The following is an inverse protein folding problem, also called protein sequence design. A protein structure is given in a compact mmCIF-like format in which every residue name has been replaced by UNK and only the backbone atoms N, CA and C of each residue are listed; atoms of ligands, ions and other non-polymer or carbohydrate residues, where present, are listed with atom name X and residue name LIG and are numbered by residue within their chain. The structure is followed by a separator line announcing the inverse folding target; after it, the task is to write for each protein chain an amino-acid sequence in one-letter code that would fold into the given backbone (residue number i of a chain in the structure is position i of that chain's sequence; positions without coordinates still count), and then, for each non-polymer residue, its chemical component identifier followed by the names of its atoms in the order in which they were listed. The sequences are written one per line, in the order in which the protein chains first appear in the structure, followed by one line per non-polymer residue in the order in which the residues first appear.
data_IF_248914364336
#
_entry.id   IF_248914364336
#
_cell.length_a   1.000
_cell.length_b   1.000
_cell.length_c   1.000
_cell.angle_alpha   90.00
_cell.angle_beta   90.00
_cell.angle_gamma   90.00
#
_symmetry.space_group_name_H-M   'P 1'
#
loop_
_entity.id
_entity.type
_entity.pdbx_description
1 polymer ?
#
# COMPACT_ATOMS: atom_id res chain seq x y z
N UNK A 1 25.44 -9.58 -10.60
CA UNK A 1 25.09 -8.33 -11.41
C UNK A 1 25.10 -7.02 -10.47
N UNK A 2 24.12 -7.18 -9.36
CA UNK A 2 23.82 -6.57 -8.74
C UNK A 2 25.43 -6.11 -7.69
N UNK A 3 25.76 -7.08 -7.05
CA UNK A 3 27.08 -6.93 -6.37
C UNK A 3 28.48 -6.29 -7.30
N UNK A 4 28.16 -6.27 -8.38
CA UNK A 4 29.88 -5.85 -9.24
C UNK A 4 29.28 -4.50 -9.74
N UNK A 5 27.91 -3.84 -9.61
CA UNK A 5 27.18 -2.65 -9.44
C UNK A 5 27.80 -1.98 -8.46
N UNK A 6 27.74 -2.55 -7.08
CA UNK A 6 28.10 -1.57 -5.75
C UNK A 6 29.12 -1.58 -5.57
N UNK A 7 30.42 -1.97 -5.80
CA UNK A 7 31.74 -2.07 -5.16
C UNK A 7 32.02 -2.34 -3.43
N UNK A 8 30.79 -3.69 -3.08
CA UNK A 8 31.19 -3.76 -1.51
C UNK A 8 30.97 -4.96 -1.60
N UNK A 9 32.44 -5.31 -1.27
CA UNK A 9 32.87 -6.67 -0.56
C UNK A 9 31.79 -7.13 0.69
N UNK A 10 30.84 -6.89 0.51
CA UNK A 10 29.79 -7.31 1.16
C UNK A 10 29.14 -9.07 1.08
N UNK A 11 29.34 -10.16 1.21
CA UNK A 11 29.22 -11.97 1.23
C UNK A 11 27.63 -11.23 1.57
N UNK A 12 26.78 -10.91 0.37
CA UNK A 12 24.74 -10.90 0.53
C UNK A 12 24.89 -12.72 0.89
N UNK A 13 24.99 -12.89 1.77
CA UNK A 13 24.16 -14.16 2.13
C UNK A 13 23.02 -14.28 2.02
N UNK A 14 22.27 -14.79 0.79
CA UNK A 14 20.88 -14.92 0.70
C UNK A 14 20.35 -16.18 1.62
N UNK A 15 20.51 -15.38 2.36
CA UNK A 15 19.38 -16.37 3.36
C UNK A 15 17.86 -16.64 3.50
N UNK A 16 18.61 -18.02 2.30
CA UNK A 16 16.81 -18.68 1.60
C UNK A 16 16.58 -19.62 2.89
N UNK A 17 15.61 -18.59 3.06
CA UNK A 17 14.51 -19.53 4.32
C UNK A 17 13.18 -20.66 3.65
N UNK A 18 13.47 -21.47 3.55
CA UNK A 18 12.49 -22.73 2.92
C UNK A 18 10.92 -22.47 3.90
N UNK A 19 10.94 -21.96 4.57
CA UNK A 19 10.06 -22.05 5.60
C UNK A 19 8.97 -20.47 4.84
N UNK A 20 9.76 -19.59 4.79
CA UNK A 20 9.00 -18.31 3.97
C UNK A 20 8.58 -18.94 2.56
N UNK A 21 9.11 -19.97 1.94
CA UNK A 21 8.72 -20.43 -0.18
C UNK A 21 7.26 -21.15 0.63
N UNK A 22 7.43 -21.61 1.61
CA UNK A 22 6.20 -22.82 1.75
C UNK A 22 4.75 -22.05 2.15
N UNK A 23 5.15 -20.76 3.08
CA UNK A 23 3.99 -20.20 3.59
C UNK A 23 4.14 -19.58 2.32
N UNK A 24 4.32 -19.04 1.17
CA UNK A 24 3.95 -18.12 0.09
C UNK A 24 3.40 -19.44 -1.02
N UNK A 25 3.61 -20.68 -0.78
CA UNK A 25 3.03 -21.27 -1.45
C UNK A 25 1.76 -21.56 -1.09
N UNK A 26 1.38 -21.97 0.01
CA UNK A 26 0.59 -21.71 0.67
C UNK A 26 -0.47 -20.54 0.72
N UNK A 27 0.13 -19.52 0.60
CA UNK A 27 -0.75 -18.53 0.46
C UNK A 27 -1.63 -18.39 -1.21
N UNK A 28 -0.82 -18.60 -2.00
CA UNK A 28 -1.13 -18.78 -3.58
C UNK A 28 -2.29 -19.79 -3.44
N UNK A 29 -2.25 -21.08 -3.18
CA UNK A 29 -3.21 -21.79 -3.82
C UNK A 29 -4.83 -21.26 -2.56
N UNK A 30 -4.49 -21.24 -1.21
CA UNK A 30 -5.94 -20.60 -1.06
C UNK A 30 -5.96 -19.35 -1.19
N UNK A 31 -5.27 -18.67 -2.31
CA UNK A 31 -5.92 -17.40 -3.18
C UNK A 31 -6.64 -18.18 -4.49
N UNK A 32 -6.01 -18.88 -4.95
CA UNK A 32 -6.28 -19.53 -6.34
C UNK A 32 -7.90 -20.57 -5.86
N UNK A 33 -8.19 -21.05 -4.55
CA UNK A 33 -9.07 -21.54 -4.38
C UNK A 33 -10.34 -20.47 -3.87
N UNK A 34 -9.74 -19.41 -3.47
CA UNK A 34 -10.54 -18.60 -3.29
C UNK A 34 -11.35 -17.61 -4.91
N UNK A 35 -10.70 -17.36 -5.63
CA UNK A 35 -10.72 -17.04 -7.04
C UNK A 35 -11.92 -17.38 -7.83
N UNK A 36 -11.61 -19.45 -7.50
CA UNK A 36 -11.87 -20.23 -8.06
C UNK A 36 -13.70 -20.69 -7.58
N UNK A 37 -13.96 -20.32 -6.45
CA UNK A 37 -14.77 -20.14 -5.91
C UNK A 37 -15.70 -19.03 -5.62
N UNK A 38 -14.97 -18.03 -5.82
CA UNK A 38 -15.89 -16.72 -6.36
C UNK A 38 -16.06 -16.77 -8.01
N UNK A 39 -15.14 -17.21 -8.63
CA UNK A 39 -15.60 -17.72 -10.50
C UNK A 39 -16.87 -18.20 -10.43
N UNK A 40 -16.89 -19.50 -9.83
CA UNK A 40 -17.91 -20.27 -9.82
C UNK A 40 -19.49 -19.95 -9.28
N UNK A 41 -19.14 -18.64 -7.96
CA UNK A 41 -20.14 -18.34 -7.66
C UNK A 41 -20.83 -17.30 -8.73
N UNK A 42 -20.07 -16.55 -9.03
CA UNK A 42 -20.37 -15.56 -10.13
C UNK A 42 -21.11 -16.42 -11.50
N UNK A 43 -20.23 -16.73 -11.79
CA UNK A 43 -21.09 -17.61 -13.22
C UNK A 43 -22.19 -18.55 -12.69
N UNK A 44 -22.41 -19.20 -11.61
CA UNK A 44 -23.62 -19.90 -10.75
C UNK A 44 -25.08 -18.74 -10.81
N UNK A 45 -24.83 -18.00 -10.25
CA UNK A 45 -25.69 -16.35 -9.84
C UNK A 45 -26.14 -15.86 -10.93
N UNK A 46 -24.77 -16.12 -12.47
CA UNK A 46 -25.58 -15.07 -13.79
C UNK A 46 -25.90 -16.61 -14.81
N UNK A 47 -26.69 -17.04 -14.50
CA UNK A 47 -27.53 -18.29 -15.38
C UNK A 47 -27.50 -17.47 -16.64
N UNK A 48 -26.76 -17.99 -17.53
CA UNK A 48 -26.71 -17.95 -19.35
C UNK A 48 -27.97 -17.01 -19.46
N UNK A 49 -28.99 -16.77 -19.52
CA UNK A 49 -30.45 -15.91 -19.71
C UNK A 49 -30.04 -14.26 -19.88
N UNK A 50 -29.46 -14.09 -18.21
CA UNK A 50 -29.03 -12.87 -17.79
C UNK A 50 -27.82 -12.28 -18.92
N UNK A 51 -26.94 -13.19 -19.47
CA UNK A 51 -26.05 -12.31 -20.11
C UNK A 51 -26.71 -11.93 -22.18
N UNK A 52 -27.55 -12.95 -22.42
CA UNK A 52 -28.18 -12.65 -23.53
C UNK A 52 -29.55 -11.93 -23.51
N UNK A 53 -29.82 -11.12 -22.25
CA UNK A 53 -30.44 -10.27 -22.53
C UNK A 53 -30.01 -8.93 -22.03
N UNK A 54 -28.41 -8.69 -21.61
CA UNK A 54 -27.93 -7.34 -21.34
C UNK A 54 -27.32 -7.31 -22.93
N UNK A 55 -26.87 -8.24 -23.66
CA UNK A 55 -26.40 -8.07 -24.91
C UNK A 55 -27.36 -7.24 -26.09
N UNK A 56 -29.11 -7.03 -25.33
CA UNK A 56 -29.76 -6.14 -26.10
C UNK A 56 -30.13 -5.27 -25.77
N UNK A 57 -29.98 -4.89 -23.98
CA UNK A 57 -29.95 -3.37 -24.07
C UNK A 57 -28.41 -2.73 -24.14
N UNK A 58 -28.48 -1.67 -25.18
CA UNK A 58 -28.08 -0.80 -26.03
C UNK A 58 -27.85 -0.15 -25.35
N UNK A 59 -27.09 0.19 -24.01
CA UNK A 59 -27.04 1.68 -23.27
C UNK A 59 -26.33 2.31 -24.29
N UNK A 60 -27.61 2.64 -25.66
CA UNK A 60 -27.34 4.48 -25.76
C UNK A 60 -27.89 5.22 -24.77
N UNK A 61 -27.26 5.49 -23.51
CA UNK A 61 -27.33 6.36 -22.83
C UNK A 61 -26.04 7.54 -22.86
N UNK A 62 -26.53 8.13 -23.68
CA UNK A 62 -25.72 9.31 -23.96
C UNK A 62 -24.55 9.20 -22.94
N UNK A 63 -23.69 9.04 -23.61
CA UNK A 63 -21.85 9.54 -23.00
C UNK A 63 -22.23 11.87 -22.85
N UNK A 64 -23.02 12.13 -22.28
CA UNK A 64 -22.92 13.44 -21.90
C UNK A 64 -22.53 13.44 -20.30
N UNK A 65 -20.69 13.30 -20.77
CA UNK A 65 -19.11 13.69 -20.16
C UNK A 65 -19.93 14.78 -19.22
N UNK A 66 -20.34 14.71 -18.33
CA UNK A 66 -21.32 15.97 -17.12
C UNK A 66 -19.93 16.84 -16.95
N UNK A 67 -20.32 18.08 -16.57
CA UNK A 67 -19.48 18.97 -16.22
C UNK A 67 -18.86 18.35 -14.79
N UNK A 68 -20.08 17.99 -13.80
CA UNK A 68 -19.86 17.85 -12.58
C UNK A 68 -18.73 16.45 -12.77
N UNK A 69 -18.57 15.62 -13.47
CA UNK A 69 -17.46 14.63 -13.44
C UNK A 69 -16.24 15.19 -13.56
N UNK A 70 -16.13 16.59 -14.14
CA UNK A 70 -14.88 17.01 -14.45
C UNK A 70 -14.21 17.81 -13.28
N UNK A 71 -15.23 18.99 -12.56
CA UNK A 71 -15.20 18.94 -11.29
C UNK A 71 -14.96 18.26 -9.84
N UNK A 72 -15.22 16.88 -10.00
CA UNK A 72 -15.49 15.77 -9.26
C UNK A 72 -13.60 15.47 -9.42
N UNK A 73 -12.93 15.24 -10.11
CA UNK A 73 -11.90 15.39 -10.42
C UNK A 73 -11.13 16.25 -9.99
N UNK A 74 -11.22 17.08 -10.37
CA UNK A 74 -10.38 18.37 -9.90
C UNK A 74 -10.38 18.26 -8.50
N UNK A 75 -11.70 18.32 -7.69
CA UNK A 75 -11.79 18.19 -6.05
C UNK A 75 -10.67 16.96 -6.03
N UNK A 76 -11.09 15.97 -6.44
CA UNK A 76 -10.15 14.45 -6.06
C UNK A 76 -8.98 14.67 -5.69
N UNK A 77 -8.52 15.68 -7.09
CA UNK A 77 -6.98 15.67 -6.86
C UNK A 77 -6.34 16.71 -5.58
N UNK A 78 -7.73 17.66 -5.62
CA UNK A 78 -7.16 18.57 -4.33
C UNK A 78 -7.28 18.18 -3.23
N UNK A 79 -8.50 17.09 -2.88
CA UNK A 79 -8.11 15.92 -1.76
C UNK A 79 -7.19 15.37 -1.36
N UNK A 80 -6.46 14.40 -2.30
CA UNK A 80 -5.04 14.08 -2.44
C UNK A 80 -4.41 14.99 -1.94
N UNK A 81 -3.95 16.33 -2.86
CA UNK A 81 -2.47 17.26 -2.66
C UNK A 81 -3.34 18.08 -0.85
N UNK A 82 -4.13 17.99 -0.75
CA UNK A 82 -4.46 18.12 0.99
C UNK A 82 -3.87 17.44 1.80
N UNK A 83 -4.29 16.27 1.68
CA UNK A 83 -3.96 14.90 2.38
C UNK A 83 -2.22 14.97 2.53
N UNK A 84 -1.80 14.84 1.31
CA UNK A 84 -0.36 14.73 1.08
C UNK A 84 0.41 16.24 1.82
N UNK A 85 0.10 17.66 1.74
CA UNK A 85 0.47 18.55 2.76
C UNK A 85 0.31 18.56 4.21
N UNK A 86 -1.39 17.90 4.95
CA UNK A 86 -1.57 17.54 5.72
C UNK A 86 -0.80 16.62 6.53
N UNK A 87 0.09 15.54 5.73
CA UNK A 87 0.51 13.99 6.08
C UNK A 87 2.72 14.74 6.07
N UNK A 88 2.91 15.65 5.12
CA UNK A 88 3.85 16.71 5.66
C UNK A 88 3.81 17.72 6.42
N UNK A 89 2.96 18.71 6.73
CA UNK A 89 2.99 19.02 8.09
C UNK A 89 3.00 18.49 9.29
N UNK A 90 2.43 17.23 9.53
CA UNK A 90 2.77 16.12 10.40
C UNK A 90 4.07 16.03 11.28
N UNK A 91 5.01 16.01 9.62
CA UNK A 91 6.92 15.42 10.15
C UNK A 91 7.40 16.76 9.84
N UNK A 92 6.91 17.69 9.68
CA UNK A 92 7.47 19.32 10.06
C UNK A 92 6.41 20.11 11.29
N UNK A 93 8.01 20.29 11.91
CA UNK A 93 7.71 20.84 13.24
C UNK A 93 6.32 22.31 13.20
N UNK A 94 5.47 21.89 13.01
CA UNK A 94 4.50 22.67 13.54
C UNK A 94 3.56 22.21 14.56
N UNK A 95 3.00 22.70 15.58
CA UNK A 95 2.48 22.20 16.49
C UNK A 95 1.01 21.54 15.77
N UNK A 96 0.53 20.43 16.84
CA UNK A 96 -0.17 20.29 17.81
C UNK A 96 -0.58 19.11 18.40
N UNK A 97 -0.14 18.41 19.97
CA UNK A 97 -0.09 17.26 20.44
C UNK A 97 -1.06 16.63 20.54
N UNK A 98 -2.41 17.90 20.53
CA UNK A 98 -3.98 17.16 20.20
C UNK A 98 -4.72 16.73 19.09
N UNK A 99 -4.15 17.01 18.02
CA UNK A 99 -4.71 16.49 16.44
C UNK A 99 -3.64 15.07 15.46
N UNK A 100 -2.42 14.83 16.66
CA UNK A 100 -1.46 13.60 16.44
C UNK A 100 -2.49 12.15 16.14
N UNK A 101 -3.43 12.14 17.31
CA UNK A 101 -4.04 11.03 17.32
C UNK A 101 -5.39 10.50 15.92
N UNK A 102 -5.90 11.69 15.88
CA UNK A 102 -7.16 12.00 14.62
C UNK A 102 -6.62 12.00 13.00
N UNK A 103 -5.80 13.11 13.17
CA UNK A 103 -5.30 13.28 11.64
C UNK A 103 -4.85 12.40 10.79
N UNK A 104 -4.81 10.96 11.11
CA UNK A 104 -4.21 10.19 9.87
C UNK A 104 -5.52 9.53 9.83
N UNK A 105 -6.62 9.42 10.56
CA UNK A 105 -8.06 9.00 10.17
C UNK A 105 -8.53 9.82 8.91
N UNK A 106 -8.08 11.18 9.55
CA UNK A 106 -8.68 13.00 8.52
C UNK A 106 -8.19 12.14 6.75
N UNK A 107 -6.54 12.05 7.33
CA UNK A 107 -5.64 12.01 5.79
C UNK A 107 -6.07 10.31 5.01
N UNK A 108 -6.45 9.53 5.55
CA UNK A 108 -6.99 8.37 4.96
C UNK A 108 -7.87 8.51 4.34
N UNK A 109 -9.52 9.24 5.07
CA UNK A 109 -10.98 8.98 4.59
C UNK A 109 -10.16 10.26 3.22
N UNK A 110 -9.62 11.36 3.38
CA UNK A 110 -9.13 12.26 2.24
C UNK A 110 -8.79 11.72 0.97
N UNK A 111 -7.83 11.00 0.98
CA UNK A 111 -7.09 10.41 0.18
C UNK A 111 -7.74 9.50 -0.25
N UNK A 112 -8.25 8.28 0.55
CA UNK A 112 -9.35 7.70 -0.40
C UNK A 112 -10.74 7.73 -0.75
N UNK A 113 -11.58 9.12 -0.64
CA UNK A 113 -12.19 9.55 -1.41
C UNK A 113 -11.93 10.01 -2.04
N UNK A 114 -10.91 11.19 -2.33
CA UNK A 114 -10.15 11.38 -2.97
C UNK A 114 -9.52 10.59 -4.82
N UNK A 115 -9.32 9.41 -4.11
CA UNK A 115 -8.38 8.74 -4.97
C UNK A 115 -9.71 8.11 -5.72
N UNK A 116 -11.18 7.53 -5.25
CA UNK A 116 -12.08 7.04 -6.06
C UNK A 116 -12.69 8.66 -6.58
N UNK A 117 -13.34 9.74 -6.28
CA UNK A 117 -13.36 10.66 -7.24
C UNK A 117 -12.40 10.93 -8.32
N UNK A 118 -11.45 10.50 -7.99
CA UNK A 118 -10.46 10.78 -9.35
C UNK A 118 -10.36 9.67 -10.06
N UNK A 119 -10.17 8.45 -10.01
CA UNK A 119 -10.32 6.88 -10.61
C UNK A 119 -11.90 7.14 -11.61
N UNK A 120 -12.66 7.72 -11.08
CA UNK A 120 -14.34 8.15 -11.65
C UNK A 120 -14.19 9.07 -12.80
N UNK A 121 -13.48 10.37 -12.37
CA UNK A 121 -12.99 11.46 -13.15
C UNK A 121 -11.64 10.98 -14.20
N UNK A 122 -11.12 10.44 -13.84
CA UNK A 122 -10.32 10.42 -15.16
C UNK A 122 -10.53 10.10 -16.80
N UNK A 123 -11.69 8.93 -16.57
CA UNK A 123 -13.16 8.52 -18.08
C UNK A 123 -12.92 9.97 -18.49
N UNK A 124 -14.16 10.93 -17.72
CA UNK A 124 -14.21 12.57 -18.36
C UNK A 124 -13.12 13.13 -18.91
N UNK A 125 -11.91 13.21 -18.11
CA UNK A 125 -11.17 13.94 -18.67
C UNK A 125 -9.94 13.27 -19.59
N UNK A 126 -9.98 12.28 -20.00
CA UNK A 126 -8.89 11.68 -20.94
C UNK A 126 -9.80 11.72 -22.55
N UNK A 127 -11.61 12.11 -22.19
CA UNK A 127 -12.69 12.28 -23.09
C UNK A 127 -12.00 13.21 -24.05
N UNK A 128 -12.09 14.29 -23.02
CA UNK A 128 -12.26 15.34 -23.08
C UNK A 128 -10.81 16.43 -24.01
N UNK A 129 -9.50 15.66 -23.31
CA UNK A 129 -8.42 15.89 -24.03
C UNK A 129 -8.30 15.36 -25.49
N UNK A 130 -8.67 13.77 -25.74
CA UNK A 130 -8.87 13.16 -27.27
C UNK A 130 -9.74 14.20 -27.92
N UNK A 131 -11.38 14.79 -27.39
CA UNK A 131 -12.12 15.70 -28.27
C UNK A 131 -11.13 16.85 -28.47
N UNK A 132 -10.12 17.51 -27.48
CA UNK A 132 -9.42 19.00 -27.83
C UNK A 132 -8.09 18.18 -28.85
N UNK A 133 -7.61 17.33 -28.97
CA UNK A 133 -6.44 16.72 -29.37
C UNK A 133 -6.85 16.36 -31.08
N UNK A 134 -7.82 16.45 -31.08
CA UNK A 134 -8.76 15.75 -32.54
C UNK A 134 -9.37 17.49 -32.98
N UNK A 135 -9.26 18.69 -32.72
CA UNK A 135 -9.69 19.71 -33.23
C UNK A 135 -11.31 19.86 -33.57
N UNK A 136 -11.80 18.80 -32.11
CA UNK A 136 -13.44 18.87 -32.65
C UNK A 136 -13.81 17.53 -33.58
N UNK A 137 -13.31 17.48 -34.75
CA UNK A 137 -13.77 16.46 -35.50
C UNK A 137 -13.22 14.83 -34.77
N UNK A 138 -14.34 14.61 -33.79
CA UNK A 138 -14.50 13.28 -33.47
C UNK A 138 -15.85 12.66 -34.93
N UNK A 139 -14.92 11.81 -35.61
CA UNK A 139 -15.71 10.90 -36.20
C UNK A 139 -16.61 9.66 -36.22
N UNK A 140 -18.26 9.81 -36.44
CA UNK A 140 -18.88 8.89 -35.49
C UNK A 140 -18.02 7.48 -35.45
N UNK A 141 -17.39 6.80 -36.23
CA UNK A 141 -16.46 5.68 -35.89
C UNK A 141 -15.86 5.96 -33.98
N UNK A 142 -15.16 7.07 -34.39
CA UNK A 142 -14.47 7.25 -32.95
C UNK A 142 -15.16 7.55 -31.84
N UNK A 143 -16.82 8.28 -31.96
CA UNK A 143 -17.67 8.38 -30.92
C UNK A 143 -18.25 6.96 -30.24
N UNK A 144 -18.56 6.13 -31.54
CA UNK A 144 -18.86 4.92 -31.28
C UNK A 144 -17.47 4.05 -30.17
N UNK A 145 -16.78 4.24 -30.88
CA UNK A 145 -15.58 3.21 -30.21
C UNK A 145 -15.42 3.58 -28.33
N UNK A 146 -15.20 5.12 -28.54
CA UNK A 146 -14.63 5.55 -27.05
C UNK A 146 -16.00 5.40 -26.39
N UNK A 147 -17.21 5.22 -26.27
CA UNK A 147 -17.90 5.46 -25.74
C UNK A 147 -18.22 4.10 -24.95
N UNK A 148 -18.07 2.79 -25.86
CA UNK A 148 -17.67 1.52 -25.50
C UNK A 148 -16.39 1.63 -24.57
N UNK A 149 -15.71 2.18 -24.73
CA UNK A 149 -14.28 2.32 -23.98
C UNK A 149 -14.39 2.76 -22.37
N UNK A 150 -15.13 3.88 -22.59
CA UNK A 150 -15.52 4.79 -21.32
C UNK A 150 -16.62 3.74 -20.31
N UNK A 151 -17.36 3.14 -21.03
CA UNK A 151 -18.68 2.93 -20.27
C UNK A 151 -17.94 1.49 -19.13
N UNK A 152 -16.99 0.92 -20.17
CA UNK A 152 -16.31 0.15 -19.33
C UNK A 152 -15.05 0.16 -18.46
N UNK A 153 -14.28 1.87 -18.70
CA UNK A 153 -14.07 2.25 -17.78
C UNK A 153 -14.36 2.75 -16.93
N UNK A 154 -15.74 3.27 -16.86
CA UNK A 154 -16.43 3.61 -15.60
C UNK A 154 -17.00 2.68 -14.78
N UNK A 155 -17.52 1.72 -15.03
CA UNK A 155 -17.79 0.37 -14.41
C UNK A 155 -16.37 -0.11 -13.78
N UNK A 156 -15.63 -0.07 -14.39
CA UNK A 156 -14.23 -0.67 -14.22
C UNK A 156 -13.26 -0.21 -13.26
N UNK A 157 -13.65 1.44 -12.71
CA UNK A 157 -13.02 2.23 -11.92
C UNK A 157 -13.06 1.85 -10.07
N UNK A 158 -14.36 1.03 -10.47
CA UNK A 158 -13.90 0.65 -8.60
C UNK A 158 -13.36 -0.36 -8.14
N UNK A 159 -13.12 -1.20 -9.27
CA UNK A 159 -12.13 -2.20 -9.17
C UNK A 159 -10.97 -1.37 -8.93
N UNK A 160 -10.26 -0.56 -9.80
CA UNK A 160 -9.35 0.19 -10.14
C UNK A 160 -8.55 0.98 -8.79
N UNK A 161 -9.53 1.56 -7.98
CA UNK A 161 -9.86 1.97 -6.50
C UNK A 161 -9.39 1.12 -5.63
N UNK A 162 -10.17 -0.13 -5.84
CA UNK A 162 -10.33 -0.88 -4.74
C UNK A 162 -8.27 -1.02 -4.77
N UNK A 163 -7.88 -1.82 -6.20
CA UNK A 163 -6.36 -2.17 -6.14
C UNK A 163 -5.72 -1.48 -5.59
N UNK A 164 -5.85 -0.01 -6.06
CA UNK A 164 -4.95 0.75 -5.36
C UNK A 164 -4.71 1.00 -3.57
N UNK A 165 -6.35 1.18 -3.33
CA UNK A 165 -6.19 1.44 -1.56
C UNK A 165 -5.91 0.22 -1.06
N UNK A 166 -5.85 -1.32 -1.75
CA UNK A 166 -5.41 -2.43 -0.94
C UNK A 166 -3.96 -2.50 -1.54
N UNK A 167 -3.03 -1.62 -2.71
CA UNK A 167 -2.00 -1.30 -2.67
C UNK A 167 -1.08 -0.94 -1.01
N UNK A 168 -2.20 0.46 -1.18
CA UNK A 168 -1.30 1.44 -0.49
C UNK A 168 -1.70 1.22 0.90
N UNK A 169 -2.46 0.03 1.39
CA UNK A 169 -2.60 -0.52 3.28
C UNK A 169 -0.96 -1.14 2.93
N UNK A 170 -1.20 -2.44 1.74
CA UNK A 170 -0.14 -3.49 2.42
C UNK A 170 1.09 -2.44 2.49
N UNK A 171 1.77 -1.79 1.75
CA UNK A 171 2.77 -0.64 1.86
C UNK A 171 2.99 0.02 3.38
N UNK A 172 1.56 0.36 3.82
CA UNK A 172 1.55 1.39 4.59
C UNK A 172 1.69 0.66 5.99
N UNK A 173 1.14 -1.35 5.89
CA UNK A 173 1.32 -2.13 7.44
C UNK A 173 2.73 -2.68 7.18
N UNK A 174 3.44 -2.47 6.08
CA UNK A 174 5.44 -3.16 5.75
C UNK A 174 5.58 -2.11 6.67
N UNK A 175 5.65 -1.04 6.09
CA UNK A 175 6.40 0.26 6.94
C UNK A 175 6.23 0.30 8.38
N UNK A 176 5.25 0.22 8.91
CA UNK A 176 4.91 0.19 10.10
C UNK A 176 5.17 -0.89 10.88
N UNK A 177 5.91 -1.97 10.37
CA UNK A 177 6.07 -3.56 11.14
C UNK A 177 7.41 -3.08 11.07
N UNK A 178 8.13 -2.12 9.69
CA UNK A 178 9.66 -2.17 9.99
C UNK A 178 9.66 -0.87 10.78
N UNK A 179 9.33 0.00 10.69
CA UNK A 179 9.52 1.26 11.82
C UNK A 179 9.37 0.52 13.37
N UNK A 180 8.45 0.26 13.42
CA UNK A 180 7.91 -0.68 14.89
C UNK A 180 9.33 -1.26 15.19
N UNK A 181 9.68 -2.21 14.67
CA UNK A 181 11.03 -2.88 15.00
C UNK A 181 12.05 -2.63 15.29
N UNK A 182 12.30 -1.37 14.45
CA UNK A 182 13.26 0.04 14.21
C UNK A 182 12.71 0.24 15.75
N UNK A 183 12.01 1.09 15.94
CA UNK A 183 11.87 1.51 17.69
C UNK A 183 12.11 0.43 18.43
N UNK A 184 11.72 -0.71 18.59
CA UNK A 184 11.61 -1.74 19.65
C UNK A 184 13.61 -2.28 19.88
N UNK A 185 13.88 -2.01 18.86
CA UNK A 185 15.34 -2.00 18.92
C UNK A 185 15.91 -1.15 19.59
N UNK A 186 15.82 0.13 19.06
CA UNK A 186 16.25 1.58 19.73
C UNK A 186 15.73 1.61 21.35
N UNK A 187 14.82 1.13 21.19
CA UNK A 187 14.32 1.09 22.70
C UNK A 187 15.32 0.49 23.58
N UNK A 188 15.29 -0.85 23.06
CA UNK A 188 16.03 -2.06 23.81
C UNK A 188 17.80 -1.57 24.38
N UNK A 189 17.98 -1.05 23.35
CA UNK A 189 19.66 -0.32 23.37
C UNK A 189 19.66 1.15 24.00
N UNK A 190 18.27 1.62 24.37
CA UNK A 190 18.34 2.66 25.49
C UNK A 190 18.37 2.01 26.84
N UNK A 191 17.48 1.19 26.63
CA UNK A 191 16.91 0.57 28.41
C UNK A 191 18.06 -0.25 28.86
N UNK A 192 18.81 -1.55 27.91
CA UNK A 192 19.45 -2.17 28.31
C UNK A 192 20.45 -2.04 27.18
N UNK A 193 21.23 -1.24 27.61
CA UNK A 193 22.39 -1.15 26.67
C UNK A 193 23.20 -2.52 26.96
N UNK A 194 23.67 -3.15 27.92
CA UNK A 194 23.98 -4.42 28.09
C UNK A 194 23.18 -5.40 28.27
N UNK A 195 23.77 -7.04 27.32
CA UNK A 195 23.06 -7.79 27.39
C UNK A 195 22.41 -8.67 28.83
N UNK A 196 23.49 -8.73 29.76
CA UNK A 196 23.65 -8.58 30.92
C UNK A 196 24.21 -7.38 32.04
N UNK A 197 22.99 -7.41 33.11
CA UNK A 197 23.77 -6.88 34.17
C UNK A 197 23.95 -7.15 35.75
N UNK A 198 24.66 -7.08 36.39
CA UNK A 198 24.93 -7.62 37.91
C UNK A 198 25.19 -7.05 38.84
N UNK A 199 23.88 -7.29 39.54
CA UNK A 199 24.82 -5.92 40.97
C UNK A 199 25.35 -6.30 41.81
N UNK A 200 25.04 -7.31 42.41
CA UNK A 200 26.58 -7.61 43.65
C UNK A 200 27.88 -8.14 42.81
N UNK A 201 28.78 -7.33 43.09
CA UNK A 201 30.32 -7.84 42.94
C UNK A 201 30.90 -9.23 43.39
N UNK A 202 30.06 -10.39 43.91
CA UNK A 202 30.33 -11.57 44.42
C UNK A 202 29.90 -12.27 43.04
N UNK A 203 28.51 -11.79 43.04
CA UNK A 203 27.76 -12.83 41.70
C UNK A 203 28.86 -12.37 40.57
N UNK A 204 28.89 -11.38 40.46
CA UNK A 204 29.94 -10.63 38.80
C UNK A 204 31.14 -11.76 38.82
N UNK A 205 31.84 -11.70 39.54
CA UNK A 205 33.04 -12.29 39.94
C UNK A 205 32.72 -14.31 39.63
N UNK A 206 31.63 -14.76 40.14
CA UNK A 206 31.61 -15.90 39.87
C UNK A 206 30.88 -15.95 38.51
N UNK A 207 30.35 -14.95 37.69
CA UNK A 207 29.74 -15.23 36.33
C UNK A 207 30.89 -15.14 35.22
N UNK A 208 31.56 -14.40 35.23
CA UNK A 208 33.30 -13.97 34.85
C UNK A 208 34.01 -15.31 34.75
N UNK A 209 33.86 -15.25 36.13
CA UNK A 209 34.69 -16.99 35.74
C UNK A 209 34.03 -18.54 35.05
N UNK A 210 32.81 -18.27 35.15
CA UNK A 210 32.10 -19.00 34.41
C UNK A 210 31.93 -18.70 32.85
N UNK A 211 31.90 -18.16 32.65
CA UNK A 211 32.27 -16.96 31.04
C UNK A 211 33.50 -18.05 30.48
N UNK A 212 34.78 -17.65 31.48
CA UNK A 212 36.03 -17.76 31.45
C UNK A 212 36.28 -19.37 30.88
N UNK A 213 35.47 -19.70 31.98
CA UNK A 213 35.94 -21.27 31.66
C UNK A 213 34.83 -21.91 30.79
N UNK A 214 34.08 -21.36 29.82
CA UNK A 214 33.45 -21.45 28.87
C UNK A 214 33.84 -21.50 27.47
N UNK A 215 35.14 -20.30 27.80
CA UNK A 215 35.42 -19.92 26.56
C UNK A 215 34.84 -18.93 25.75
N UNK A 216 34.21 -18.12 26.72
CA UNK A 216 32.70 -17.01 25.83
C UNK A 216 33.46 -15.75 25.90
N UNK A 217 34.12 -15.14 24.83
CA UNK A 217 34.08 -13.90 24.87
C UNK A 217 33.49 -12.73 25.63
N UNK A 218 33.64 -11.89 26.68
CA UNK A 218 33.13 -10.57 27.03
C UNK A 218 33.73 -9.77 27.50
N UNK A 219 32.39 -8.95 27.36
CA UNK A 219 33.49 -7.27 27.36
C UNK A 219 32.73 -6.87 28.86
N UNK A 220 33.57 -6.05 29.33
CA UNK A 220 33.08 -5.70 30.70
C UNK A 220 32.64 -4.26 30.70
N UNK A 221 31.88 -3.69 31.37
CA UNK A 221 31.57 -2.38 31.59
C UNK A 221 31.32 -1.88 32.85
N UNK A 222 31.74 -1.50 33.64
CA UNK A 222 31.58 -1.80 35.04
C UNK A 222 31.35 0.06 35.24
N UNK A 223 30.06 0.11 36.06
CA UNK A 223 29.50 1.34 36.63
C UNK A 223 29.86 1.82 38.28
N UNK A 224 30.73 2.51 38.62
CA UNK A 224 30.59 2.60 40.01
C UNK A 224 29.16 3.67 40.76
N UNK A 225 28.44 3.23 40.93
CA UNK A 225 27.01 3.81 41.67
C UNK A 225 28.25 3.94 42.81
#
# INVERSE_FOLDING_TARGET
IVSKLMSLSINLSIHFEPMALVLTILMLIIAYILILFQSSLFLKRRSILSMMKDSVKTDVTTAKVTVIEVISGVLGIAMIALGYYMATEMFGTFKALTMAMTSPFIILFLTVVGAYLFFRSSVSLIFKTLKKSKNGRVSITDVVFTSSIMYRMKKNAMSLTIIAIISAVTVTVLCFAALSKSNTDQTLTSMAPNDFNVVTAQDAQQFESKLSQQQITFSKNAYET
#
